data_IF_640795981833
#
_entry.id   IF_640795981833
#
_cell.length_a   1.000
_cell.length_b   1.000
_cell.length_c   1.000
_cell.angle_alpha   90.00
_cell.angle_beta   90.00
_cell.angle_gamma   90.00
#
_symmetry.space_group_name_H-M   'P 1'
#
loop_
_entity.id
_entity.type
_entity.pdbx_description
1 polymer ?
#
# COMPACT_ATOMS: atom_id res chain seq x y z
N UNK A 1 -14.38 5.08 18.12
CA UNK A 1 -15.13 6.16 16.85
C UNK A 1 -16.06 5.40 15.91
N UNK A 2 -17.25 5.70 16.02
CA UNK A 2 -17.88 5.00 15.27
C UNK A 2 -17.44 4.71 13.88
N UNK A 3 -17.94 3.09 13.35
CA UNK A 3 -17.43 3.13 11.73
C UNK A 3 -18.67 3.53 10.90
N UNK A 4 -18.38 4.68 10.54
CA UNK A 4 -19.30 5.88 9.72
C UNK A 4 -18.52 6.02 8.05
N UNK A 5 -19.55 5.94 7.21
CA UNK A 5 -18.53 6.25 5.81
C UNK A 5 -17.74 7.13 5.84
N UNK A 6 -18.02 8.24 6.68
CA UNK A 6 -17.20 9.54 6.72
C UNK A 6 -15.65 8.79 7.55
N UNK A 7 -16.01 8.42 8.78
CA UNK A 7 -14.90 8.50 9.77
C UNK A 7 -14.08 7.41 8.70
N UNK A 8 -15.00 6.12 7.59
CA UNK A 8 -13.65 5.56 6.87
C UNK A 8 -12.77 6.35 6.01
N UNK A 9 -13.60 7.29 5.07
CA UNK A 9 -13.09 8.17 4.25
C UNK A 9 -11.85 8.80 5.09
N UNK A 10 -12.11 9.73 6.47
CA UNK A 10 -10.91 10.36 7.08
C UNK A 10 -9.72 9.58 7.42
N UNK A 11 -10.08 8.17 7.69
CA UNK A 11 -8.27 7.38 8.49
C UNK A 11 -8.19 6.93 6.72
N UNK A 12 -8.56 6.29 5.81
CA UNK A 12 -7.97 6.27 4.36
C UNK A 12 -7.41 7.26 3.82
N UNK A 13 -7.65 8.57 3.90
CA UNK A 13 -7.22 9.71 3.37
C UNK A 13 -5.44 9.92 4.12
N UNK A 14 -5.99 9.88 5.66
CA UNK A 14 -4.77 10.02 6.62
C UNK A 14 -4.10 8.95 6.33
N UNK A 15 -4.61 7.85 5.74
CA UNK A 15 -3.37 6.39 5.56
C UNK A 15 -2.43 6.66 4.14
N UNK A 16 -3.59 7.66 3.71
CA UNK A 16 -2.02 7.16 2.35
C UNK A 16 -1.67 8.63 1.86
N UNK A 17 -2.22 9.57 2.78
CA UNK A 17 -1.42 11.37 2.66
C UNK A 17 0.18 10.83 3.87
N UNK A 18 -0.28 9.54 4.89
CA UNK A 18 0.99 9.45 5.79
C UNK A 18 2.17 8.59 4.89
N UNK A 19 1.08 7.47 4.10
CA UNK A 19 2.59 7.03 3.02
C UNK A 19 2.85 7.95 1.72
N UNK A 20 2.27 8.91 1.45
CA UNK A 20 3.13 10.11 0.65
C UNK A 20 4.07 10.94 1.30
N UNK A 21 3.92 10.89 2.68
CA UNK A 21 5.01 11.71 3.29
C UNK A 21 6.07 10.97 3.90
N UNK A 22 5.57 9.53 3.40
CA UNK A 22 6.57 8.24 4.08
C UNK A 22 7.25 8.49 5.41
N UNK A 23 5.64 8.99 6.15
CA UNK A 23 5.56 8.49 7.75
C UNK A 23 5.23 7.35 8.24
N UNK A 24 5.70 6.80 8.35
CA UNK A 24 5.62 5.00 8.18
C UNK A 24 5.10 4.95 9.89
N UNK A 25 5.32 5.55 10.49
CA UNK A 25 4.72 5.16 12.25
C UNK A 25 3.35 5.66 11.98
N UNK A 26 3.14 7.09 11.38
CA UNK A 26 1.52 7.60 10.84
C UNK A 26 1.08 6.23 10.45
N UNK A 27 1.40 5.50 9.29
CA UNK A 27 0.81 4.63 8.74
C UNK A 27 0.49 3.66 9.18
N UNK A 28 0.98 2.97 10.27
CA UNK A 28 0.98 2.05 11.14
C UNK A 28 -0.35 2.58 12.20
N UNK A 29 -0.17 3.52 12.65
CA UNK A 29 -1.41 4.55 13.47
C UNK A 29 -2.71 4.12 13.24
N UNK A 30 -3.28 3.87 11.61
CA UNK A 30 -3.90 3.73 11.03
C UNK A 30 -4.83 2.55 11.34
N UNK A 31 -4.08 1.46 11.92
CA UNK A 31 -4.45 0.14 11.67
C UNK A 31 -4.35 -0.30 13.12
N UNK A 32 -5.48 -1.31 13.28
CA UNK A 32 -5.72 -1.70 15.02
C UNK A 32 -4.20 -2.13 15.04
N UNK A 33 -3.87 -2.19 16.76
CA UNK A 33 -2.30 -2.23 17.01
C UNK A 33 -1.97 -3.44 17.59
N UNK A 34 -3.01 -4.70 17.19
CA UNK A 34 -2.94 -6.19 18.03
C UNK A 34 -2.76 -6.99 16.32
N UNK A 35 -3.33 -8.38 17.04
CA UNK A 35 -3.47 -9.64 15.73
C UNK A 35 -4.42 -9.19 15.00
N UNK A 36 -5.35 -8.47 14.72
CA UNK A 36 -6.31 -8.21 14.52
C UNK A 36 -5.90 -8.04 12.63
N UNK A 37 -4.92 -6.83 12.69
CA UNK A 37 -4.58 -6.09 11.66
C UNK A 37 -3.82 -6.78 10.73
N UNK A 38 -3.95 -7.04 9.18
CA UNK A 38 -3.32 -7.60 8.27
C UNK A 38 -3.78 -7.04 6.86
N UNK A 39 -2.43 -7.18 6.08
CA UNK A 39 -2.11 -7.24 5.08
C UNK A 39 -2.32 -7.56 3.78
N UNK A 40 -3.01 -7.86 2.84
CA UNK A 40 -3.08 -9.23 2.14
C UNK A 40 -3.03 -8.84 0.73
N UNK A 41 -1.36 -9.33 0.13
CA UNK A 41 -1.12 -8.85 -1.30
C UNK A 41 -1.64 -10.09 -2.23
N UNK A 42 -3.00 -10.19 -2.97
CA UNK A 42 -3.67 -10.81 -3.76
C UNK A 42 -2.58 -11.90 -4.51
N UNK A 43 -2.04 -10.73 -5.37
CA UNK A 43 -1.34 -11.61 -6.67
C UNK A 43 -0.15 -12.64 -6.01
N UNK A 44 0.75 -12.42 -5.11
CA UNK A 44 1.38 -12.89 -4.42
C UNK A 44 0.93 -14.48 -3.24
N UNK A 45 -0.31 -14.27 -3.36
CA UNK A 45 -0.62 -15.38 -2.17
C UNK A 45 -0.78 -14.98 -0.62
N UNK A 46 -0.21 -13.95 -0.37
CA UNK A 46 0.44 -13.40 1.03
C UNK A 46 -0.80 -12.69 1.93
N UNK A 47 -0.18 -13.14 3.13
CA UNK A 47 -1.07 -12.11 4.08
C UNK A 47 0.10 -12.10 5.20
N UNK A 48 0.00 -10.73 5.61
CA UNK A 48 1.39 -10.51 6.91
C UNK A 48 0.04 -10.08 7.84
N UNK A 49 0.25 -10.48 9.01
CA UNK A 49 -0.52 -10.94 10.03
C UNK A 49 -0.34 -10.17 11.12
N UNK A 50 -1.53 -9.82 12.01
CA UNK A 50 -0.53 -8.61 12.89
C UNK A 50 -0.29 -7.56 12.54
N UNK A 51 -0.04 -6.56 13.77
CA UNK A 51 0.30 -5.52 13.13
C UNK A 51 1.90 -5.75 13.00
N UNK A 52 2.82 -6.04 13.77
CA UNK A 52 3.82 -6.47 13.35
C UNK A 52 4.16 -7.08 11.93
N UNK A 53 3.01 -8.04 11.60
CA UNK A 53 3.06 -8.39 9.98
C UNK A 53 2.41 -6.97 8.64
N UNK A 54 1.88 -6.20 9.36
CA UNK A 54 1.70 -5.30 8.38
C UNK A 54 3.10 -4.25 8.63
N UNK A 55 3.42 -4.02 9.67
CA UNK A 55 4.78 -2.68 9.56
C UNK A 55 6.11 -3.90 8.46
N UNK A 56 6.23 -5.42 8.79
CA UNK A 56 7.21 -5.72 8.14
C UNK A 56 6.55 -5.53 6.26
N UNK A 57 5.33 -5.90 5.93
CA UNK A 57 5.21 -5.67 4.50
C UNK A 57 5.69 -4.11 4.32
N UNK A 58 5.02 -3.07 4.52
CA UNK A 58 5.92 -1.68 4.29
C UNK A 58 7.36 -1.26 4.66
N UNK A 59 7.96 -1.99 5.42
CA UNK A 59 9.83 -2.04 5.26
C UNK A 59 9.82 -2.62 4.30
N UNK A 60 9.28 -3.72 3.54
CA UNK A 60 9.84 -4.43 2.38
C UNK A 60 9.45 -3.30 1.41
N UNK A 61 8.15 -2.86 1.55
CA UNK A 61 8.07 -1.43 0.29
C UNK A 61 8.94 -0.25 -0.01
N UNK A 62 8.90 0.31 1.58
CA UNK A 62 9.78 1.14 1.72
C UNK A 62 11.14 1.06 1.21
N UNK A 63 11.63 -0.16 1.25
CA UNK A 63 13.01 -0.55 0.75
C UNK A 63 12.72 -0.73 -0.49
N UNK A 64 11.76 -1.03 -0.92
CA UNK A 64 12.03 -1.25 -2.71
C UNK A 64 11.61 -0.27 -2.91
N UNK A 65 11.08 0.95 -2.63
CA UNK A 65 10.46 2.10 -3.47
C UNK A 65 10.43 3.52 -2.29
N UNK A 66 11.76 3.24 -1.97
CA UNK A 66 12.52 5.16 -1.47
C UNK A 66 11.29 6.23 -1.70
N UNK A 67 11.19 6.70 -2.65
CA UNK A 67 10.56 7.28 -3.36
C UNK A 67 9.01 7.46 -3.85
N UNK A 68 8.16 5.89 -3.31
CA UNK A 68 7.23 5.57 -3.27
C UNK A 68 5.48 6.95 -3.31
N UNK A 69 5.16 6.72 -4.23
CA UNK A 69 4.04 8.11 -4.26
C UNK A 69 2.85 7.10 -4.65
N UNK A 70 1.50 7.67 -4.05
CA UNK A 70 0.29 7.41 -4.46
C UNK A 70 -0.67 8.46 -5.28
N UNK A 71 -1.12 8.34 -6.48
CA UNK A 71 -1.76 8.89 -6.76
C UNK A 71 -3.41 8.53 -7.18
N UNK A 72 -3.94 8.98 -5.96
CA UNK A 72 -5.87 8.49 -5.81
C UNK A 72 -6.46 8.66 -7.01
N UNK A 73 -7.24 7.58 -8.31
CA UNK A 73 -7.79 7.92 -9.16
C UNK A 73 -9.29 7.68 -9.41
N UNK A 74 -9.69 6.92 -8.26
CA UNK A 74 -11.23 6.86 -7.76
C UNK A 74 -11.59 6.42 -6.26
N UNK A 75 -12.86 6.19 -5.81
CA UNK A 75 -12.86 6.19 -4.59
C UNK A 75 -14.11 5.53 -4.53
N UNK A 76 -14.47 4.55 -3.93
CA UNK A 76 -15.86 4.29 -3.58
C UNK A 76 -16.08 3.80 -1.99
N UNK A 77 -17.03 4.15 -1.38
CA UNK A 77 -17.43 3.87 0.12
C UNK A 77 -18.67 3.42 0.39
N UNK A 78 -18.56 2.07 1.23
CA UNK A 78 -19.82 1.45 1.08
C UNK A 78 -19.61 1.51 2.76
N UNK A 79 -20.52 1.20 3.25
CA UNK A 79 -20.42 0.63 5.46
C UNK A 79 -19.92 -0.21 5.13
N UNK A 80 -18.17 0.03 6.02
CA UNK A 80 -17.63 -1.64 6.30
C UNK A 80 -16.56 -1.68 5.24
N UNK A 81 -16.53 -0.97 4.04
CA UNK A 81 -15.13 -1.64 3.33
C UNK A 81 -15.10 -0.45 2.39
N UNK A 82 -13.86 0.65 2.17
CA UNK A 82 -13.33 1.87 1.27
C UNK A 82 -12.51 0.74 0.53
N UNK A 83 -13.26 1.67 -0.91
CA UNK A 83 -12.02 0.95 -1.64
C UNK A 83 -11.39 2.21 -2.33
N UNK A 84 -10.05 1.99 -2.98
CA UNK A 84 -9.25 2.96 -4.02
C UNK A 84 -9.00 2.45 -5.06
N UNK A 85 -8.91 2.92 -5.99
CA UNK A 85 -7.76 3.24 -7.28
C UNK A 85 -6.93 4.03 -7.47
N UNK A 86 -5.37 3.38 -7.12
CA UNK A 86 -4.57 3.66 -7.37
C UNK A 86 -3.70 3.73 -7.99
N UNK A 87 -2.32 4.96 -8.47
CA UNK A 87 -1.29 4.82 -9.08
C UNK A 87 -0.15 4.73 -8.13
N UNK A 88 0.42 3.53 -7.97
CA UNK A 88 1.80 3.91 -7.24
C UNK A 88 3.37 3.92 -8.31
N UNK A 89 3.69 4.93 -7.66
CA UNK A 89 5.03 5.07 -8.09
C UNK A 89 6.14 5.14 -7.56
N UNK A 90 7.29 5.00 -8.34
CA UNK A 90 8.60 4.85 -7.55
C UNK A 90 9.64 4.96 -8.61
N UNK A 91 10.94 3.99 -7.82
CA UNK A 91 12.15 3.94 -8.54
C UNK A 91 12.58 2.78 -7.80
N UNK A 92 13.19 1.87 -8.40
CA UNK A 92 13.43 0.38 -7.84
C UNK A 92 14.69 0.83 -7.53
N UNK A 93 15.13 0.96 -5.97
CA UNK A 93 15.90 1.04 -5.04
C UNK A 93 16.69 0.29 -4.09
N UNK A 94 15.77 -0.51 -4.08
CA UNK A 94 16.30 -1.35 -2.83
C UNK A 94 15.53 -3.08 -3.62
N UNK A 95 15.98 -4.04 -2.82
CA UNK A 95 15.63 -5.23 -3.46
C UNK A 95 14.43 -5.67 -3.41
N UNK A 96 13.96 -6.04 -4.63
CA UNK A 96 12.37 -6.55 -4.42
C UNK A 96 11.86 -8.13 -5.33
N UNK A 97 11.18 -8.88 -4.87
CA UNK A 97 10.81 -10.05 -5.20
C UNK A 97 12.03 -10.80 -5.61
N UNK A 98 13.10 -10.62 -5.39
CA UNK A 98 14.20 -11.37 -5.37
C UNK A 98 15.10 -10.58 -6.40
N UNK A 99 14.84 -9.61 -7.08
CA UNK A 99 15.40 -8.82 -7.64
C UNK A 99 16.44 -7.71 -7.10
N UNK A 100 17.68 -7.83 -7.35
CA UNK A 100 18.38 -6.17 -6.93
C UNK A 100 17.89 -4.95 -7.61
N UNK A 101 18.14 -3.95 -6.69
CA UNK A 101 17.98 -2.98 -7.11
C UNK A 101 18.60 -2.44 -8.94
N UNK A 102 17.30 -2.28 -9.66
CA UNK A 102 17.87 -2.03 -10.93
C UNK A 102 17.77 -0.43 -11.14
N UNK A 103 17.48 0.68 -10.50
CA UNK A 103 16.96 2.13 -10.90
C UNK A 103 16.63 2.43 -11.73
N UNK A 104 15.75 1.37 -12.13
CA UNK A 104 14.44 1.53 -13.07
C UNK A 104 13.14 2.40 -12.25
N UNK A 105 12.39 2.94 -12.84
CA UNK A 105 11.27 3.41 -12.42
C UNK A 105 9.96 2.80 -12.74
N UNK A 106 9.36 2.61 -11.82
CA UNK A 106 7.93 1.58 -12.02
C UNK A 106 6.68 2.18 -11.36
N UNK A 107 5.75 2.33 -12.58
CA UNK A 107 4.62 2.65 -12.15
C UNK A 107 3.27 1.34 -12.18
N UNK A 108 2.61 1.47 -11.60
CA UNK A 108 1.44 0.49 -11.58
C UNK A 108 -0.02 0.84 -10.79
N UNK A 109 -1.04 0.08 -12.03
CA UNK A 109 -2.56 0.53 -10.60
C UNK A 109 -2.67 -0.21 -9.96
N UNK A 110 -3.20 -0.14 -8.57
CA UNK A 110 -3.31 -0.89 -7.28
C UNK A 110 -5.74 -0.68 -7.04
N UNK A 111 -5.76 -1.50 -6.76
CA UNK A 111 -7.08 -1.69 -6.36
C UNK A 111 -7.04 -1.92 -4.94
N UNK A 112 -7.46 -1.02 -4.03
CA UNK A 112 -6.89 -1.49 -2.38
C UNK A 112 -7.95 -1.58 -1.94
N UNK A 113 -8.73 -2.55 -1.19
CA UNK A 113 -10.10 -2.32 -0.17
C UNK A 113 -9.89 -2.55 1.15
N UNK A 114 -10.20 -1.80 1.99
CA UNK A 114 -9.76 -1.24 3.16
C UNK A 114 -11.26 -1.61 3.98
N UNK A 115 -10.90 -2.27 5.39
CA UNK A 115 -11.90 -2.77 6.38
C UNK A 115 -11.40 -2.56 7.15
N UNK A 116 -12.13 -2.05 8.56
CA UNK A 116 -13.00 -1.60 9.74
C UNK A 116 -12.97 -2.20 11.06
N UNK A 117 -12.28 -1.72 11.64
CA UNK A 117 -13.02 -2.22 13.32
C UNK A 117 -14.09 -1.14 13.31
N UNK A 118 -15.57 -2.01 13.81
CA UNK A 118 -16.26 -0.60 14.24
C UNK A 118 -16.51 -0.06 15.45
N UNK A 119 -15.59 -0.62 16.25
CA UNK A 119 -15.50 0.17 17.80
C UNK A 119 -14.21 1.07 17.71
N UNK A 120 -13.51 1.37 17.46
CA UNK A 120 -13.14 2.20 17.01
C UNK A 120 -12.11 3.13 16.11
N UNK A 121 -12.86 2.67 14.98
CA UNK A 121 -12.79 3.10 13.29
C UNK A 121 -11.50 3.02 12.51
N UNK A 122 -10.75 2.42 13.17
CA UNK A 122 -9.28 2.10 12.84
C UNK A 122 -9.62 0.91 11.99
N UNK A 123 -8.30 0.73 11.17
CA UNK A 123 -8.25 -0.29 9.98
C UNK A 123 -7.90 -1.59 10.63
N UNK A 124 -8.83 -2.62 10.07
CA UNK A 124 -8.71 -3.72 10.17
C UNK A 124 -7.24 -4.45 9.40
N UNK A 125 -8.05 -3.69 7.93
CA UNK A 125 -6.93 -4.99 6.78
C UNK A 125 -6.95 -3.74 6.11
N UNK A 126 -5.96 -4.41 5.01
CA UNK A 126 -5.90 -3.54 3.54
C UNK A 126 -5.57 -4.81 2.70
N UNK A 127 -6.01 -4.80 1.34
CA UNK A 127 -6.43 -5.94 0.40
C UNK A 127 -6.04 -5.53 -0.89
N UNK A 128 -4.79 -5.82 -1.68
CA UNK A 128 -4.37 -5.03 -2.80
C UNK A 128 -4.25 -6.25 -3.95
N UNK A 129 -4.87 -6.05 -4.63
CA UNK A 129 -5.18 -6.11 -6.20
C UNK A 129 -4.43 -5.55 -7.23
N UNK A 130 -3.01 -6.21 -7.92
CA UNK A 130 -2.48 -4.79 -8.78
C UNK A 130 -1.54 -6.07 -9.58
N UNK A 131 -1.18 -6.22 -11.10
CA UNK A 131 -0.46 -6.92 -11.56
C UNK A 131 1.23 -7.22 -11.11
N UNK A 132 1.22 -8.16 -11.17
CA UNK A 132 2.61 -8.43 -10.36
C UNK A 132 3.53 -8.71 -11.89
N UNK A 133 3.16 -9.66 -12.79
CA UNK A 133 4.03 -9.27 -13.64
C UNK A 133 5.10 -8.49 -14.18
N UNK A 134 3.39 -7.25 -14.56
CA UNK A 134 3.78 -5.76 -15.11
C UNK A 134 4.87 -5.02 -14.08
N UNK A 135 5.17 -5.35 -12.96
CA UNK A 135 5.52 -4.80 -12.19
C UNK A 135 7.30 -5.03 -12.47
N UNK A 136 7.06 -6.57 -12.70
CA UNK A 136 8.27 -7.39 -12.70
C UNK A 136 8.88 -7.31 -14.10
N UNK A 137 8.16 -6.74 -14.89
CA UNK A 137 8.42 -6.26 -16.23
C UNK A 137 8.98 -4.83 -16.36
N UNK A 138 8.46 -4.42 -15.55
CA UNK A 138 9.26 -2.73 -15.89
C UNK A 138 10.67 -2.80 -14.55
N UNK A 139 10.33 -3.40 -13.81
CA UNK A 139 11.91 -3.62 -13.05
C UNK A 139 13.06 -4.58 -13.79
N UNK A 140 12.64 -5.29 -14.95
CA UNK A 140 13.70 -6.11 -15.57
C UNK A 140 13.71 -5.17 -17.13
N UNK A 141 13.32 -4.48 -17.32
CA UNK A 141 13.67 -3.90 -18.35
C UNK A 141 14.23 -2.49 -18.82
N UNK A 142 15.31 -2.48 -19.77
CA UNK A 142 16.30 -1.38 -20.44
C UNK A 142 15.76 0.10 -20.35
N UNK A 143 15.93 0.36 -19.30
CA UNK A 143 15.61 1.64 -19.48
C UNK A 143 16.24 2.91 -19.77
N UNK A 144 16.16 3.85 -20.76
CA UNK A 144 16.75 4.90 -21.49
C UNK A 144 17.29 5.72 -20.03
N UNK A 145 18.44 5.62 -19.29
CA UNK A 145 18.52 6.81 -18.59
C UNK A 145 17.92 8.23 -18.99
N UNK A 146 17.08 8.42 -18.53
CA UNK A 146 17.05 9.74 -18.79
C UNK A 146 17.91 10.91 -19.18
N UNK A 147 18.39 10.10 -19.43
CA UNK A 147 18.87 10.46 -19.57
C UNK A 147 18.90 10.32 -19.58
N UNK A 148 18.95 9.40 -20.26
CA UNK A 148 20.14 9.19 -20.45
C UNK A 148 20.03 9.58 -20.23
#
# INVERSE_FOLDING_TARGET
MENTVENQRAIVAEHIRSENEHNWPAVYDTFVQDERAHYDVVPLGARFKGIEGVRGFYETIATALPDLHIEIKSEYDVPGCSIREVVISGTHKGEYAGFKPSGNKVSFEVAAFYTFDPVSGKLFSERIYYDQASVLGQIQSKQTSGGA
#
